data_IF_890313098060
#
_entry.id   IF_890313098060
#
_cell.length_a   1.000
_cell.length_b   1.000
_cell.length_c   1.000
_cell.angle_alpha   90.00
_cell.angle_beta   90.00
_cell.angle_gamma   90.00
#
_symmetry.space_group_name_H-M   'P 1'
#
loop_
_entity.id
_entity.type
_entity.pdbx_description
1 polymer ?
#
# COMPACT_ATOMS: atom_id res chain seq x y z
N UNK A 1 -29.06 26.02 -52.46
CA UNK A 1 -29.03 24.86 -51.68
C UNK A 1 -27.21 24.20 -51.44
N UNK A 2 -26.90 24.68 -50.68
CA UNK A 2 -25.41 23.53 -50.98
C UNK A 2 -25.20 22.91 -49.17
N UNK A 3 -25.29 21.59 -49.07
CA UNK A 3 -25.50 20.78 -48.06
C UNK A 3 -24.18 20.59 -47.60
N UNK A 4 -23.70 20.97 -46.65
CA UNK A 4 -22.56 19.99 -45.67
C UNK A 4 -22.50 19.37 -44.90
N UNK A 5 -22.46 18.06 -45.00
CA UNK A 5 -22.25 17.14 -43.69
C UNK A 5 -20.96 17.34 -43.00
N UNK A 6 -22.02 17.50 -41.49
CA UNK A 6 -20.08 17.41 -40.20
C UNK A 6 -20.32 16.15 -39.64
N UNK A 7 -19.45 15.64 -40.31
CA UNK A 7 -19.26 14.31 -39.90
C UNK A 7 -17.98 14.29 -38.64
N UNK A 8 -19.08 14.19 -37.35
CA UNK A 8 -18.96 14.04 -36.12
C UNK A 8 -18.73 12.75 -35.75
N UNK A 9 -17.35 12.42 -36.22
CA UNK A 9 -16.39 11.10 -35.22
C UNK A 9 -16.56 11.57 -33.79
N UNK A 10 -17.19 10.35 -33.27
CA UNK A 10 -16.92 9.92 -32.04
C UNK A 10 -15.87 9.59 -31.49
N UNK A 11 -15.13 10.21 -31.01
CA UNK A 11 -13.59 9.91 -30.50
C UNK A 11 -14.01 10.05 -28.81
N UNK A 12 -14.47 8.53 -28.79
CA UNK A 12 -14.31 7.89 -27.13
C UNK A 12 -13.12 7.57 -26.96
N UNK A 13 -12.32 8.24 -26.52
CA UNK A 13 -11.03 7.88 -25.61
C UNK A 13 -11.34 7.09 -24.52
N UNK A 14 -12.09 6.15 -24.48
CA UNK A 14 -11.58 5.26 -23.50
C UNK A 14 -10.36 4.62 -23.01
N UNK A 15 -10.25 5.33 -22.19
CA UNK A 15 -8.74 5.14 -21.34
C UNK A 15 -9.36 4.00 -20.21
N UNK A 16 -9.05 2.86 -20.89
CA UNK A 16 -9.08 1.51 -20.04
C UNK A 16 -8.03 1.98 -18.99
N UNK A 17 -8.26 2.53 -18.44
CA UNK A 17 -7.86 1.93 -16.75
C UNK A 17 -7.38 0.76 -16.61
N UNK A 18 -6.23 0.29 -16.55
CA UNK A 18 -6.14 -0.95 -16.14
C UNK A 18 -6.45 -1.16 -15.02
N UNK A 19 -7.11 -1.32 -14.06
CA UNK A 19 -7.52 -1.78 -12.12
C UNK A 19 -6.21 -2.77 -12.60
N UNK A 20 -5.26 -2.13 -11.57
CA UNK A 20 -3.89 -3.46 -11.25
C UNK A 20 -4.47 -4.10 -10.64
N UNK A 21 -4.55 -5.47 -11.42
CA UNK A 21 -5.29 -7.01 -10.50
C UNK A 21 -4.40 -7.13 -9.48
N UNK A 22 -4.89 -7.57 -8.23
CA UNK A 22 -4.70 -8.14 -7.12
C UNK A 22 -4.29 -9.38 -7.58
N UNK A 23 -2.76 -9.09 -7.91
CA UNK A 23 -1.78 -10.83 -8.15
C UNK A 23 -1.01 -11.18 -6.93
N UNK A 24 -1.02 -12.02 -7.03
CA UNK A 24 0.60 -12.76 -6.17
C UNK A 24 1.67 -11.68 -6.36
N UNK A 25 2.64 -11.51 -5.01
CA UNK A 25 3.81 -10.48 -5.31
C UNK A 25 5.12 -11.44 -6.16
N UNK A 26 5.30 -10.53 -6.83
CA UNK A 26 6.82 -10.71 -8.07
C UNK A 26 7.65 -11.95 -7.03
N UNK A 27 8.32 -12.79 -7.80
CA UNK A 27 8.80 -14.03 -7.55
C UNK A 27 9.97 -13.27 -6.77
N UNK A 28 10.74 -12.40 -7.44
CA UNK A 28 11.70 -11.79 -6.27
C UNK A 28 11.96 -10.86 -5.17
N UNK A 29 10.81 -10.51 -4.99
CA UNK A 29 10.09 -9.59 -3.95
C UNK A 29 9.73 -10.79 -2.83
N UNK A 30 9.31 -11.95 -2.98
CA UNK A 30 9.04 -12.97 -1.91
C UNK A 30 9.98 -13.94 -1.68
N UNK A 31 11.13 -13.76 -2.57
CA UNK A 31 12.53 -14.92 -2.17
C UNK A 31 12.98 -13.89 -1.31
N UNK A 32 13.26 -12.23 -1.34
CA UNK A 32 13.51 -11.21 -0.73
C UNK A 32 13.44 -11.34 0.52
N UNK A 33 11.61 -11.47 0.59
CA UNK A 33 11.12 -11.14 2.02
C UNK A 33 11.58 -12.22 2.54
N UNK A 34 11.29 -13.46 1.89
CA UNK A 34 11.47 -15.03 2.70
C UNK A 34 13.10 -14.86 3.57
N UNK A 35 14.13 -14.25 2.52
CA UNK A 35 15.42 -13.99 3.06
C UNK A 35 15.38 -12.78 4.27
N UNK A 36 14.48 -12.13 4.71
CA UNK A 36 14.37 -10.92 5.69
C UNK A 36 13.90 -11.75 6.92
N UNK A 37 12.94 -12.85 6.93
CA UNK A 37 12.25 -13.13 7.81
C UNK A 37 13.26 -14.54 7.98
N UNK A 38 13.92 -14.65 7.59
CA UNK A 38 14.59 -15.88 7.85
C UNK A 38 16.04 -15.36 8.67
N UNK A 39 16.19 -14.26 8.67
CA UNK A 39 17.66 -13.50 9.43
C UNK A 39 16.39 -13.38 10.69
N UNK A 40 15.20 -12.87 10.45
CA UNK A 40 14.45 -11.86 12.35
C UNK A 40 14.42 -13.93 12.80
N UNK A 41 13.73 -14.55 12.41
CA UNK A 41 13.52 -15.58 12.90
C UNK A 41 15.01 -16.63 13.81
N UNK A 42 16.09 -16.41 12.93
CA UNK A 42 17.27 -17.18 13.67
C UNK A 42 17.31 -15.91 14.71
N UNK A 43 17.37 -14.50 14.87
CA UNK A 43 17.66 -13.80 15.98
C UNK A 43 16.43 -13.52 17.09
N UNK A 44 15.32 -14.14 16.69
CA UNK A 44 13.67 -13.84 17.31
C UNK A 44 13.55 -15.26 18.07
N UNK A 45 13.95 -16.65 17.44
CA UNK A 45 13.35 -18.08 17.96
C UNK A 45 12.20 -18.32 17.55
N UNK A 46 11.82 -17.38 16.39
CA UNK A 46 10.25 -17.92 16.04
C UNK A 46 9.85 -17.56 14.38
N UNK A 47 9.17 -18.64 14.02
CA UNK A 47 9.49 -18.39 12.14
C UNK A 47 8.16 -17.63 12.05
N UNK A 48 8.32 -16.99 10.94
CA UNK A 48 7.62 -16.20 9.88
C UNK A 48 6.83 -16.52 8.75
N UNK A 49 5.77 -16.04 8.84
CA UNK A 49 4.86 -16.61 7.20
C UNK A 49 4.08 -15.63 7.13
N UNK A 50 3.69 -15.82 5.21
CA UNK A 50 2.50 -15.29 4.72
C UNK A 50 1.84 -16.44 3.98
N UNK A 51 0.35 -16.24 3.69
CA UNK A 51 -0.42 -17.03 3.03
C UNK A 51 -1.34 -15.72 2.27
N UNK A 52 -1.94 -15.16 1.13
CA UNK A 52 -2.55 -15.11 0.35
C UNK A 52 -3.71 -15.69 -0.40
N UNK A 53 -5.19 -15.36 0.31
CA UNK A 53 -6.03 -16.33 0.26
C UNK A 53 -6.91 -15.43 -1.21
N UNK A 54 -7.56 -16.08 -1.90
CA UNK A 54 -8.30 -15.28 -2.65
C UNK A 54 -9.61 -15.23 -2.12
N UNK A 55 -10.58 -14.44 -2.49
CA UNK A 55 -11.98 -14.68 -2.19
C UNK A 55 -13.03 -15.47 -1.45
N UNK A 56 -12.86 -16.05 -0.76
CA UNK A 56 -13.23 -17.09 0.04
C UNK A 56 -14.99 -17.37 -0.68
N UNK A 57 -15.20 -17.56 -1.44
CA UNK A 57 -16.28 -18.43 -1.74
C UNK A 57 -17.04 -19.37 -1.00
N UNK A 58 -18.55 -19.08 0.09
CA UNK A 58 -18.70 -20.05 1.12
C UNK A 58 -18.49 -21.82 1.02
N UNK A 59 -18.43 -22.26 -0.14
CA UNK A 59 -18.23 -23.19 -0.38
C UNK A 59 -16.93 -24.30 -0.79
N UNK A 60 -16.10 -23.44 -0.77
CA UNK A 60 -14.71 -24.01 -1.66
C UNK A 60 -13.27 -24.05 -0.63
N UNK A 61 -12.71 -24.84 -0.47
CA UNK A 61 -11.30 -24.62 0.31
C UNK A 61 -10.54 -23.80 -0.87
N UNK A 62 -10.21 -22.32 -0.47
CA UNK A 62 -9.37 -21.46 -1.11
C UNK A 62 -7.91 -22.15 -0.93
N UNK A 63 -7.83 -22.45 -2.26
CA UNK A 63 -5.87 -22.75 -1.94
C UNK A 63 -5.38 -21.28 -2.38
N UNK A 64 -4.14 -21.18 -1.74
CA UNK A 64 -3.63 -20.11 -1.54
C UNK A 64 -2.64 -19.42 -2.84
N UNK A 65 -3.06 -18.24 -3.21
CA UNK A 65 -2.41 -17.84 -4.62
C UNK A 65 -0.76 -17.43 -4.16
N UNK A 66 -0.15 -17.07 -2.86
CA UNK A 66 0.77 -17.00 -2.75
C UNK A 66 0.89 -17.36 -1.11
N UNK A 67 2.35 -18.21 -0.81
CA UNK A 67 2.66 -18.01 -0.08
C UNK A 67 3.89 -18.49 0.69
N UNK A 68 4.62 -18.30 1.60
CA UNK A 68 5.46 -18.08 1.94
C UNK A 68 6.39 -18.14 3.88
N UNK A 69 7.44 -18.42 3.88
CA UNK A 69 7.83 -18.26 5.14
C UNK A 69 9.62 -17.85 5.39
N UNK A 70 9.87 -17.72 6.65
CA UNK A 70 11.40 -17.95 6.61
C UNK A 70 12.22 -19.28 6.13
N UNK A 71 11.55 -20.13 6.07
CA UNK A 71 12.10 -21.26 5.52
C UNK A 71 12.21 -21.09 3.77
N UNK A 72 11.78 -19.95 3.29
CA UNK A 72 11.56 -19.80 1.95
C UNK A 72 10.26 -19.29 0.89
N UNK A 73 9.76 -18.70 0.24
CA UNK A 73 8.72 -18.45 -0.79
C UNK A 73 8.66 -20.05 -1.14
N UNK A 74 7.18 -19.91 -0.99
CA UNK A 74 6.06 -20.78 -1.42
C UNK A 74 6.59 -22.29 -0.43
N UNK A 75 6.84 -21.99 0.93
CA UNK A 75 6.96 -22.96 1.98
C UNK A 75 5.97 -22.40 2.91
N UNK A 76 4.91 -23.12 3.13
CA UNK A 76 4.37 -22.68 4.28
C UNK A 76 5.21 -22.73 5.66
N UNK A 77 4.43 -21.80 7.15
CA UNK A 77 5.43 -21.57 7.74
C UNK A 77 4.79 -22.93 8.98
N UNK A 78 3.78 -23.40 8.65
CA UNK A 78 3.22 -24.20 9.36
C UNK A 78 4.23 -26.09 9.40
N UNK A 79 3.93 -25.89 7.97
CA UNK A 79 4.50 -27.36 7.65
C UNK A 79 6.18 -27.19 7.27
N UNK A 80 7.03 -26.26 7.78
CA UNK A 80 7.98 -26.16 7.91
C UNK A 80 8.70 -26.93 9.06
N UNK A 81 10.07 -27.31 8.35
CA UNK A 81 10.59 -28.56 9.46
C UNK A 81 11.44 -27.58 10.59
N UNK A 82 11.23 -27.90 11.75
CA UNK A 82 12.07 -26.90 12.83
C UNK A 82 10.92 -25.30 13.44
N UNK A 83 10.08 -25.06 12.57
CA UNK A 83 9.11 -23.88 13.40
C UNK A 83 8.19 -24.47 14.56
N UNK A 84 8.23 -24.79 15.86
CA UNK A 84 7.67 -24.78 17.17
C UNK A 84 6.75 -23.84 17.29
N UNK A 85 7.77 -22.65 16.99
CA UNK A 85 6.68 -21.33 17.22
C UNK A 85 6.72 -20.63 15.68
N UNK A 86 5.69 -20.10 15.74
CA UNK A 86 5.39 -19.79 14.71
C UNK A 86 4.20 -18.01 14.46
N UNK A 87 4.67 -17.36 13.79
CA UNK A 87 3.57 -16.07 13.70
C UNK A 87 3.14 -16.32 12.06
N UNK A 88 1.94 -16.16 11.65
CA UNK A 88 2.04 -16.19 9.78
C UNK A 88 0.91 -15.18 9.75
N UNK A 89 1.25 -14.08 8.86
CA UNK A 89 -0.09 -13.30 8.03
C UNK A 89 -1.10 -13.87 7.31
N UNK A 90 -2.28 -13.63 7.59
CA UNK A 90 -2.95 -14.04 6.10
C UNK A 90 -3.75 -13.41 5.68
N UNK A 91 -3.90 -12.78 4.16
CA UNK A 91 -4.32 -11.74 3.57
C UNK A 91 -5.44 -12.47 2.86
N UNK A 92 -6.48 -12.17 3.02
CA UNK A 92 -7.30 -12.45 2.28
C UNK A 92 -8.21 -11.09 1.25
N UNK A 93 -7.72 -12.05 -0.27
CA UNK A 93 -8.40 -10.39 -1.42
C UNK A 93 -10.37 -10.75 -1.38
N UNK A 94 -10.83 -9.26 -1.31
CA UNK A 94 -12.48 -9.65 -1.77
C UNK A 94 -12.34 -8.52 -3.37
N UNK A 95 -12.48 -9.08 -4.11
CA UNK A 95 -12.54 -8.63 -5.37
C UNK A 95 -13.89 -8.36 -6.22
N UNK A 96 -14.81 -9.09 -5.00
CA UNK A 96 -16.10 -8.77 -5.71
C UNK A 96 -17.26 -7.66 -5.20
N UNK A 97 -16.51 -6.66 -4.64
CA UNK A 97 -16.89 -5.34 -4.03
C UNK A 97 -16.50 -4.33 -5.01
N UNK A 98 -16.91 -3.18 -5.18
CA UNK A 98 -16.82 -2.00 -5.50
C UNK A 98 -15.46 -1.17 -5.24
N UNK A 99 -14.76 -1.66 -4.06
CA UNK A 99 -13.79 -1.46 -3.35
C UNK A 99 -12.92 -2.64 -3.27
N UNK A 100 -11.56 -2.60 -3.57
CA UNK A 100 -10.60 -3.94 -3.43
C UNK A 100 -10.65 -3.77 -1.89
N UNK A 101 -11.58 -5.01 -0.66
CA UNK A 101 -10.53 -4.95 0.52
C UNK A 101 -9.55 -6.50 0.56
N UNK A 102 -8.44 -5.81 1.54
CA UNK A 102 -7.74 -6.69 2.11
C UNK A 102 -7.79 -7.14 3.45
N UNK A 103 -8.58 -8.72 3.36
CA UNK A 103 -8.88 -8.79 5.28
C UNK A 103 -7.11 -9.31 5.70
N UNK A 104 -6.74 -8.59 6.70
CA UNK A 104 -5.59 -8.87 7.41
C UNK A 104 -5.61 -10.08 9.04
N UNK A 105 -5.11 -11.07 9.16
CA UNK A 105 -5.65 -11.76 10.22
C UNK A 105 -4.00 -12.18 10.38
N UNK A 106 -3.67 -12.46 12.00
CA UNK A 106 -2.57 -12.68 12.16
C UNK A 106 -3.04 -14.01 12.52
N UNK A 107 -2.17 -15.01 12.95
CA UNK A 107 -2.37 -16.61 13.41
C UNK A 107 -1.07 -17.11 14.12
N UNK A 108 -0.99 -17.19 15.32
CA UNK A 108 0.40 -17.92 16.24
C UNK A 108 -0.11 -19.39 16.29
N UNK A 109 1.05 -20.01 16.46
CA UNK A 109 1.16 -21.32 17.28
C UNK A 109 0.49 -21.94 17.95
N UNK A 110 -0.92 -20.86 18.92
CA UNK A 110 -1.36 -21.48 20.35
C UNK A 110 -2.67 -21.07 20.33
N UNK A 111 -3.15 -20.24 19.41
CA UNK A 111 -4.27 -19.74 19.43
C UNK A 111 -5.14 -20.70 18.12
N UNK A 112 -4.22 -20.73 16.83
CA UNK A 112 -4.93 -20.85 15.60
C UNK A 112 -6.20 -20.22 14.85
N UNK A 113 -6.31 -19.22 15.85
CA UNK A 113 -7.50 -17.90 14.82
C UNK A 113 -6.97 -17.05 16.32
N UNK A 114 -6.74 -15.73 15.38
CA UNK A 114 -7.12 -14.26 15.67
C UNK A 114 -7.76 -14.04 14.60
N UNK A 115 -9.24 -14.40 14.52
CA UNK A 115 -9.65 -13.36 13.28
C UNK A 115 -9.64 -12.11 13.34
N UNK A 116 -9.32 -11.82 13.10
CA UNK A 116 -9.37 -9.58 12.79
C UNK A 116 -10.38 -9.48 11.57
N UNK A 117 -11.43 -10.26 11.94
CA UNK A 117 -12.57 -9.54 11.01
C UNK A 117 -13.18 -8.46 10.46
N UNK A 118 -12.52 -7.74 9.65
CA UNK A 118 -12.50 -6.15 9.14
C UNK A 118 -13.81 -5.12 9.97
N UNK A 119 -12.85 -5.66 10.99
CA UNK A 119 -13.04 -4.37 12.52
C UNK A 119 -11.36 -3.79 12.79
N UNK A 120 -11.49 -2.86 13.62
CA UNK A 120 -9.82 -2.35 13.71
C UNK A 120 -9.25 -3.72 14.64
N UNK A 121 -8.24 -3.84 14.27
CA UNK A 121 -7.24 -4.69 14.92
C UNK A 121 -7.49 -5.03 15.79
N UNK A 122 -7.22 -6.25 16.73
CA UNK A 122 -7.55 -6.55 18.60
C UNK A 122 -6.50 -5.30 18.81
N UNK A 123 -6.93 -5.01 19.69
CA UNK A 123 -6.73 -3.80 20.43
C UNK A 123 -5.30 -3.89 21.01
N UNK A 124 -4.11 -3.24 19.96
CA UNK A 124 -2.91 -3.14 19.83
C UNK A 124 -2.28 -3.15 18.76
N UNK A 125 -3.33 -4.12 17.81
CA UNK A 125 -2.22 -4.19 16.52
C UNK A 125 -2.81 -3.37 15.25
N UNK A 126 -2.34 -1.99 15.65
CA UNK A 126 -2.65 -1.16 14.70
C UNK A 126 -1.32 -0.79 13.46
N UNK A 127 -2.42 -1.72 12.45
CA UNK A 127 -1.74 -2.24 10.79
C UNK A 127 -1.71 -0.85 10.43
N UNK A 128 -2.16 0.32 10.92
CA UNK A 128 -1.80 1.82 10.82
C UNK A 128 -0.34 2.28 11.36
N UNK A 129 0.09 1.93 12.25
CA UNK A 129 1.25 2.41 12.60
C UNK A 129 2.19 1.78 12.51
N UNK A 130 2.49 0.16 11.98
CA UNK A 130 3.41 -0.05 10.70
C UNK A 130 3.37 0.81 9.27
N UNK A 131 2.69 1.64 9.48
CA UNK A 131 2.49 2.61 8.37
C UNK A 131 1.47 1.61 7.16
N UNK A 132 0.82 0.89 7.02
CA UNK A 132 0.30 -0.64 6.49
C UNK A 132 -1.36 0.61 6.33
N UNK A 133 -1.67 1.10 5.19
CA UNK A 133 -3.07 1.74 5.26
C UNK A 133 -3.91 0.80 3.73
N UNK A 134 -4.69 1.55 3.80
CA UNK A 134 -5.83 0.66 2.91
C UNK A 134 -5.31 1.07 1.32
N UNK A 135 -4.29 2.70 1.29
CA UNK A 135 -4.20 2.86 0.40
C UNK A 135 -2.93 2.20 -0.71
N UNK A 136 -2.01 1.61 0.11
CA UNK A 136 -1.18 0.65 -0.42
C UNK A 136 -1.36 -0.38 -0.98
N UNK A 137 -2.80 -0.93 -0.68
CA UNK A 137 -3.28 -2.20 -1.23
C UNK A 137 -3.84 -1.92 -2.49
N UNK A 138 -4.20 -0.83 -2.93
CA UNK A 138 -4.94 0.20 -3.81
C UNK A 138 -4.06 -0.19 -5.30
N UNK A 139 -2.22 0.31 -5.01
CA UNK A 139 -1.68 0.08 -6.22
C UNK A 139 -1.05 -1.13 -6.76
N UNK A 140 -0.40 -1.37 -5.61
CA UNK A 140 -0.24 -3.19 -5.64
C UNK A 140 -0.10 -3.46 -4.54
N UNK A 141 -1.32 -5.12 -4.75
CA UNK A 141 -1.44 -5.68 -3.76
C UNK A 141 -0.16 -6.64 -2.81
N UNK A 142 0.20 -7.01 -3.79
CA UNK A 142 1.12 -8.40 -3.66
C UNK A 142 2.38 -7.69 -3.04
N UNK A 143 2.54 -6.31 -3.49
CA UNK A 143 3.96 -5.78 -2.76
C UNK A 143 3.77 -4.64 -1.06
N UNK A 144 2.33 -4.69 -1.32
CA UNK A 144 2.07 -4.16 0.01
C UNK A 144 1.53 -5.16 0.85
N UNK A 145 1.27 -6.32 0.87
CA UNK A 145 0.94 -7.62 1.58
C UNK A 145 3.02 -7.63 2.23
N UNK A 146 3.28 -8.06 1.43
CA UNK A 146 5.59 -8.33 1.98
C UNK A 146 5.71 -6.97 2.62
N UNK A 147 5.36 -6.26 2.25
CA UNK A 147 5.65 -5.19 3.41
C UNK A 147 4.99 -5.33 4.84
N UNK A 148 3.68 -5.75 4.59
CA UNK A 148 2.97 -6.06 5.93
C UNK A 148 3.85 -7.40 6.49
N UNK A 149 4.26 -8.28 6.11
CA UNK A 149 4.85 -9.02 6.45
C UNK A 149 6.38 -8.99 7.33
N UNK A 150 6.59 -8.12 6.38
CA UNK A 150 8.31 -7.74 6.66
C UNK A 150 8.06 -7.13 8.51
N UNK A 151 6.85 -7.05 8.34
CA UNK A 151 6.64 -6.12 9.90
C UNK A 151 6.45 -7.02 11.17
N UNK A 152 5.95 -7.84 10.68
CA UNK A 152 5.70 -9.08 11.46
C UNK A 152 6.96 -9.68 12.87
N UNK A 153 7.88 -8.87 12.44
CA UNK A 153 9.23 -9.41 13.99
C UNK A 153 9.11 -8.29 14.75
N UNK A 154 8.78 -7.27 13.97
CA UNK A 154 8.48 -5.91 15.05
C UNK A 154 7.26 -6.31 16.15
N UNK A 155 6.15 -6.53 15.34
CA UNK A 155 4.65 -6.91 15.84
C UNK A 155 5.05 -7.89 16.96
N UNK A 156 5.97 -9.41 16.51
CA UNK A 156 6.30 -10.20 17.73
C UNK A 156 7.05 -9.55 18.57
N UNK A 157 7.63 -8.80 18.39
CA UNK A 157 8.69 -7.80 19.77
C UNK A 157 7.64 -6.80 20.37
N UNK A 158 6.67 -6.29 19.95
CA UNK A 158 5.92 -5.30 20.81
C UNK A 158 5.03 -6.02 21.78
N UNK A 159 4.38 -7.49 20.81
CA UNK A 159 3.24 -7.86 21.59
C UNK A 159 3.90 -9.28 23.33
N UNK A 160 5.00 -9.07 23.22
CA UNK A 160 5.90 -10.18 24.02
C UNK A 160 6.24 -11.12 23.18
N UNK A 161 5.81 -11.53 22.26
CA UNK A 161 6.25 -13.07 21.59
C UNK A 161 7.34 -13.60 21.56
N UNK A 162 8.34 -12.31 20.97
CA UNK A 162 9.69 -12.37 20.93
C UNK A 162 10.35 -11.20 21.62
N UNK A 163 11.89 -11.20 21.79
CA UNK A 163 12.45 -10.24 22.58
C UNK A 163 12.32 -9.16 20.58
N UNK A 164 13.03 -7.83 21.09
CA UNK A 164 13.10 -6.85 19.90
C UNK A 164 14.73 -7.46 19.64
N UNK A 165 14.74 -7.54 18.15
CA UNK A 165 15.98 -7.69 17.43
C UNK A 165 16.56 -6.49 18.05
N UNK A 166 18.20 -6.90 18.42
CA UNK A 166 18.73 -5.28 18.83
C UNK A 166 19.06 -4.67 16.94
N UNK A 167 18.94 -2.84 17.24
CA UNK A 167 19.56 -2.08 16.00
C UNK A 167 21.06 -2.73 16.56
N UNK A 168 22.12 -3.48 15.73
CA UNK A 168 23.18 -2.94 15.66
C UNK A 168 23.60 -1.60 15.86
N UNK A 169 24.24 -1.39 16.52
CA UNK A 169 24.82 0.01 16.93
C UNK A 169 25.85 0.63 15.68
N UNK A 170 25.00 0.85 14.38
CA UNK A 170 25.99 2.10 13.81
C UNK A 170 26.73 2.86 14.38
N UNK A 171 27.84 3.04 14.11
CA UNK A 171 28.41 3.70 14.99
C UNK A 171 28.24 5.47 14.43
N UNK A 172 27.94 6.64 15.00
CA UNK A 172 27.55 7.52 14.07
C UNK A 172 28.60 7.94 13.15
N UNK A 173 27.74 7.68 11.95
CA UNK A 173 28.56 8.52 10.93
C UNK A 173 28.21 9.34 10.68
N UNK A 174 29.39 10.15 11.28
CA UNK A 174 29.80 11.90 10.75
C UNK A 174 28.23 12.47 10.07
N UNK A 175 27.77 13.24 11.28
CA UNK A 175 26.16 13.81 10.67
C UNK A 175 26.91 14.96 9.60
N UNK A 176 26.70 14.37 8.47
CA UNK A 176 26.34 15.42 7.25
C UNK A 176 25.03 16.20 7.30
N UNK A 177 25.41 17.52 7.50
CA UNK A 177 24.02 18.31 7.19
C UNK A 177 23.29 17.96 6.89
N UNK A 178 21.70 17.72 6.64
CA UNK A 178 20.92 16.91 5.62
C UNK A 178 20.88 18.13 4.26
N UNK A 179 21.23 17.82 3.43
CA UNK A 179 20.24 19.36 2.39
C UNK A 179 19.75 19.78 2.68
N UNK A 180 19.19 21.27 2.47
CA UNK A 180 18.47 22.13 3.22
C UNK A 180 17.28 21.31 1.92
N UNK A 181 16.22 20.99 3.59
CA UNK A 181 14.92 20.50 2.97
C UNK A 181 14.09 21.22 1.84
N UNK A 182 13.87 21.01 0.50
CA UNK A 182 13.39 21.80 -0.60
C UNK A 182 12.13 21.89 -0.21
N UNK A 183 11.94 23.22 -0.49
CA UNK A 183 10.36 24.18 -0.02
C UNK A 183 9.49 23.27 -0.68
N UNK A 184 8.70 22.22 -0.43
CA UNK A 184 7.60 21.82 -0.75
C UNK A 184 6.24 22.55 -0.35
N UNK A 185 6.45 23.21 -0.29
CA UNK A 185 4.89 24.60 -0.97
C UNK A 185 4.14 24.69 -1.58
N UNK A 186 4.95 23.24 -2.90
CA UNK A 186 3.60 23.96 -4.24
C UNK A 186 2.97 22.64 -4.18
N UNK A 187 3.26 21.53 -3.49
CA UNK A 187 2.90 20.27 -2.81
C UNK A 187 1.58 20.23 -1.88
N UNK A 188 2.16 21.10 -0.82
CA UNK A 188 1.62 21.16 0.28
C UNK A 188 0.21 21.91 0.31
N UNK A 189 0.35 23.01 -0.79
CA UNK A 189 -0.51 24.25 -0.74
C UNK A 189 -1.20 24.34 -2.18
N UNK A 190 -0.55 23.16 -3.23
CA UNK A 190 -1.47 22.95 -4.61
C UNK A 190 -3.09 23.77 -4.47
N UNK A 191 -3.58 23.38 -3.65
CA UNK A 191 -5.05 23.29 -3.17
C UNK A 191 -5.47 24.57 -3.16
N UNK A 192 -4.61 25.51 -2.53
CA UNK A 192 -4.71 27.07 -2.52
C UNK A 192 -4.42 27.92 -3.47
N UNK A 193 -2.79 27.25 -3.92
CA UNK A 193 -2.16 28.21 -5.18
C UNK A 193 -2.75 28.23 -6.61
N UNK A 194 -3.36 26.85 -6.67
CA UNK A 194 -4.30 26.62 -8.21
C UNK A 194 -5.44 27.39 -8.39
N UNK A 195 -6.10 27.78 -7.54
CA UNK A 195 -7.43 28.57 -7.27
C UNK A 195 -6.86 30.06 -7.22
N UNK A 196 -6.08 30.27 -6.20
CA UNK A 196 -5.73 31.80 -6.63
C UNK A 196 -5.09 32.38 -7.56
N UNK A 197 -4.09 31.78 -8.21
CA UNK A 197 -3.86 31.89 -10.21
C UNK A 197 -4.63 31.69 -10.96
N UNK A 198 -5.92 31.03 -10.91
CA UNK A 198 -7.14 30.91 -11.51
C UNK A 198 -7.59 32.50 -11.04
N UNK A 199 -8.37 32.90 -10.26
CA UNK A 199 -8.49 34.27 -9.87
C UNK A 199 -8.04 35.77 -10.41
N UNK A 200 -6.79 35.12 -10.15
CA UNK A 200 -6.25 36.06 -10.08
C UNK A 200 -5.52 36.96 -11.96
N UNK A 201 -5.54 35.75 -12.56
CA UNK A 201 -5.92 35.61 -14.37
C UNK A 201 -6.91 36.04 -14.94
N UNK A 202 -8.52 35.52 -14.10
CA UNK A 202 -9.90 36.04 -14.22
C UNK A 202 -9.69 37.87 -14.10
N UNK A 203 -9.42 38.68 -12.77
CA UNK A 203 -9.28 39.59 -12.91
C UNK A 203 -8.36 40.35 -13.76
N UNK A 204 -7.31 39.96 -14.44
CA UNK A 204 -6.58 40.43 -14.94
C UNK A 204 -7.21 40.32 -16.28
N UNK A 205 -7.33 39.36 -17.08
CA UNK A 205 -8.50 39.45 -18.10
C UNK A 205 -9.77 40.73 -17.97
N UNK A 206 -10.59 40.88 -16.82
CA UNK A 206 -11.42 41.64 -16.74
C UNK A 206 -11.10 42.84 -16.59
N UNK A 207 -9.63 43.36 -15.88
CA UNK A 207 -9.14 44.53 -16.37
C UNK A 207 -8.91 45.13 -17.63
N UNK A 208 -8.08 44.09 -18.04
CA UNK A 208 -7.72 44.54 -19.48
C UNK A 208 -8.83 44.79 -20.77
N UNK A 209 -9.97 44.19 -20.41
CA UNK A 209 -11.10 43.91 -21.19
C UNK A 209 -11.96 45.22 -20.87
N UNK A 210 -12.04 45.99 -19.52
CA UNK A 210 -12.75 47.32 -19.34
C UNK A 210 -11.87 48.24 -19.58
N UNK A 211 -10.46 48.04 -19.15
CA UNK A 211 -9.76 49.25 -20.23
C UNK A 211 -9.92 49.60 -21.59
N UNK A 212 -9.99 48.46 -22.45
CA UNK A 212 -10.19 48.28 -23.90
C UNK A 212 -11.64 49.17 -24.46
N UNK A 213 -13.20 48.74 -23.73
CA UNK A 213 -14.02 49.20 -23.34
C UNK A 213 -13.72 50.41 -23.23
N UNK A 214 -13.66 50.94 -22.60
CA UNK A 214 -13.19 52.52 -22.17
C UNK A 214 -12.96 53.51 -22.77
N UNK A 215 -11.90 53.11 -23.33
CA UNK A 215 -10.91 53.68 -24.83
C UNK A 215 -11.82 53.46 -25.43
N UNK A 216 -12.81 52.42 -26.19
CA UNK A 216 -13.52 52.25 -27.38
C UNK A 216 -14.43 53.53 -27.09
N UNK A 217 -14.73 53.70 -25.80
CA UNK A 217 -16.25 54.62 -25.90
C UNK A 217 -15.57 55.94 -25.74
N UNK A 218 -14.71 56.23 -25.76
CA UNK A 218 -14.05 57.61 -25.54
C UNK A 218 -13.10 57.90 -26.71
N UNK A 219 -13.15 57.17 -28.00
CA UNK A 219 -13.15 57.81 -29.34
C UNK A 219 -14.27 57.50 -29.64
#
# INVERSE_FOLDING_TARGET
>A
MVAVPVLCLAAFGGVVTLIPQAGPPAAADAAATAAALERAARAQGVCYGWRLLPHREPRKQSEAISVGSSAGAGVSVRTAPGCSRWLELIAELNTGARHHKVLLRLVDWRTDEHRVRGGPPPDGLRIGAVGLTDEIFLDDTGAGILRAVRALPLIAAEKGIAEPISAESVPPAALRPLPPVGNDVWRSHRQVLVPALLLFGLATVSAVVAVRDFRRRRR
#
